data_IF_562038421750
#
_entry.id   IF_562038421750
#
_cell.length_a   1.000
_cell.length_b   1.000
_cell.length_c   1.000
_cell.angle_alpha   90.00
_cell.angle_beta   90.00
_cell.angle_gamma   90.00
#
_symmetry.space_group_name_H-M   'P 1'
#
loop_
_entity.id
_entity.type
_entity.pdbx_description
1 polymer ?
#
# COMPACT_ATOMS: atom_id res chain seq x y z
N UNK A 1 -24.81 -9.70 4.62
CA UNK A 1 -25.46 -8.44 5.38
C UNK A 1 -24.90 -7.63 4.13
N UNK A 2 -24.01 -7.05 4.22
CA UNK A 2 -23.48 -5.82 3.49
C UNK A 2 -23.50 -5.83 2.34
N UNK A 3 -23.12 -7.33 1.49
CA UNK A 3 -23.34 -7.22 0.36
C UNK A 3 -24.84 -7.42 -0.27
N UNK A 4 -25.33 -7.92 0.53
CA UNK A 4 -27.02 -7.39 0.16
C UNK A 4 -27.74 -6.65 0.23
N UNK A 5 -27.25 -5.90 1.44
CA UNK A 5 -27.92 -4.39 1.38
C UNK A 5 -27.30 -3.59 0.24
N UNK A 6 -26.39 -3.74 -0.70
CA UNK A 6 -25.80 -3.33 -1.50
C UNK A 6 -26.33 -3.69 -3.03
N UNK A 7 -27.05 -4.58 -2.61
CA UNK A 7 -28.00 -5.50 -3.80
C UNK A 7 -27.01 -6.50 -4.89
N UNK A 8 -25.54 -6.72 -3.87
CA UNK A 8 -24.86 -7.49 -4.42
C UNK A 8 -25.20 -9.12 -3.92
N UNK A 9 -24.28 -10.23 -4.92
CA UNK A 9 -24.63 -11.60 -4.64
C UNK A 9 -22.97 -11.43 -4.21
N UNK A 10 -22.50 -11.96 -2.82
CA UNK A 10 -21.19 -12.29 -2.45
C UNK A 10 -20.89 -13.95 -3.42
N UNK A 11 -19.87 -14.31 -3.70
CA UNK A 11 -19.93 -15.42 -4.73
C UNK A 11 -18.38 -16.16 -4.44
N UNK A 12 -17.47 -15.01 -3.79
CA UNK A 12 -16.00 -15.79 -3.15
C UNK A 12 -15.96 -14.83 -2.00
N UNK A 13 -15.48 -15.03 -0.41
CA UNK A 13 -14.79 -14.59 0.69
C UNK A 13 -13.58 -15.01 0.23
N UNK A 14 -12.51 -14.09 0.53
CA UNK A 14 -11.00 -14.43 0.45
C UNK A 14 -10.45 -13.28 1.39
N UNK A 15 -9.17 -13.37 1.45
CA UNK A 15 -8.68 -12.99 2.79
C UNK A 15 -7.28 -11.84 2.52
N UNK A 16 -7.95 -10.24 2.94
CA UNK A 16 -7.17 -8.71 2.09
C UNK A 16 -5.74 -9.38 2.05
N UNK A 17 -5.27 -10.25 2.38
CA UNK A 17 -3.46 -10.53 2.38
C UNK A 17 -3.47 -11.21 1.02
N UNK A 18 -4.31 -12.30 0.86
CA UNK A 18 -4.06 -12.98 -0.36
C UNK A 18 -4.32 -12.67 -1.55
N UNK A 19 -5.32 -11.81 -1.62
CA UNK A 19 -5.91 -10.91 -2.65
C UNK A 19 -4.85 -9.93 -3.16
N UNK A 20 -4.14 -8.94 -2.34
CA UNK A 20 -3.16 -8.21 -2.42
C UNK A 20 -1.63 -9.25 -3.37
N UNK A 21 -1.37 -10.23 -2.74
CA UNK A 21 -0.71 -10.87 -3.40
C UNK A 21 -0.77 -11.45 -5.37
N UNK A 22 -2.20 -11.41 -4.85
CA UNK A 22 -2.64 -12.24 -6.30
C UNK A 22 -2.37 -10.93 -7.34
N UNK A 23 -2.98 -9.82 -6.71
CA UNK A 23 -2.74 -8.17 -7.90
C UNK A 23 -1.13 -8.06 -7.79
N UNK A 24 -0.40 -8.65 -6.83
CA UNK A 24 1.19 -8.29 -6.74
C UNK A 24 1.96 -9.19 -8.06
N UNK A 25 0.98 -10.37 -8.60
CA UNK A 25 1.69 -10.94 -9.99
C UNK A 25 1.86 -10.12 -10.70
N UNK A 26 1.22 -9.12 -11.13
CA UNK A 26 0.72 -7.67 -12.27
C UNK A 26 1.70 -7.38 -11.93
N UNK A 27 2.43 -6.50 -10.61
CA UNK A 27 3.77 -5.89 -10.59
C UNK A 27 4.64 -6.78 -10.75
N UNK A 28 5.11 -7.99 -9.55
CA UNK A 28 6.19 -8.09 -9.97
C UNK A 28 6.71 -8.51 -11.50
N UNK A 29 6.10 -8.45 -12.28
CA UNK A 29 6.32 -8.66 -14.12
C UNK A 29 6.68 -7.67 -14.24
N UNK A 30 6.97 -5.95 -13.95
CA UNK A 30 7.56 -4.78 -13.83
C UNK A 30 8.43 -4.71 -13.43
N UNK A 31 9.02 -5.44 -12.97
CA UNK A 31 10.81 -5.29 -11.94
C UNK A 31 11.50 -6.13 -12.88
N UNK A 32 12.33 -5.79 -13.06
CA UNK A 32 13.59 -6.16 -13.73
C UNK A 32 13.57 -7.97 -13.59
N UNK A 33 14.00 -8.06 -14.42
CA UNK A 33 14.19 -9.69 -15.02
C UNK A 33 12.84 -10.55 -14.52
N UNK A 34 11.67 -9.62 -13.91
CA UNK A 34 10.47 -10.26 -13.54
C UNK A 34 10.74 -10.46 -12.71
N UNK A 35 11.27 -10.22 -11.27
CA UNK A 35 11.73 -9.89 -9.88
C UNK A 35 12.59 -11.73 -9.46
N UNK A 36 12.44 -12.64 -10.68
CA UNK A 36 13.07 -13.71 -10.81
C UNK A 36 14.67 -13.64 -9.49
N UNK A 37 14.41 -14.68 -8.95
CA UNK A 37 15.61 -14.70 -7.64
C UNK A 37 15.69 -13.41 -6.78
N UNK A 38 15.08 -12.40 -6.81
CA UNK A 38 14.86 -11.52 -5.99
C UNK A 38 13.73 -11.69 -4.56
N UNK A 39 14.54 -11.15 -3.76
CA UNK A 39 13.76 -10.96 -2.39
C UNK A 39 12.37 -9.42 -2.30
N UNK A 40 11.38 -9.51 -2.58
CA UNK A 40 10.54 -8.43 -3.14
C UNK A 40 9.64 -8.60 -1.54
N UNK A 41 9.85 -7.07 -0.96
CA UNK A 41 9.07 -7.12 -0.49
C UNK A 41 7.76 -5.97 -0.10
N UNK A 42 6.48 -6.68 -0.19
CA UNK A 42 5.37 -5.58 -0.52
C UNK A 42 4.99 -5.06 1.05
N UNK A 43 4.75 -4.11 0.99
CA UNK A 43 4.40 -3.16 2.27
C UNK A 43 3.03 -2.23 1.61
N UNK A 44 1.90 -2.70 2.50
CA UNK A 44 0.72 -2.35 2.19
C UNK A 44 0.02 -1.78 3.46
N UNK A 45 0.36 -0.38 3.75
CA UNK A 45 -0.15 0.84 4.35
C UNK A 45 -1.42 1.11 4.18
N UNK A 46 -2.70 1.10 4.88
CA UNK A 46 -3.59 1.35 5.18
C UNK A 46 -3.66 2.15 6.12
N UNK A 47 -4.93 2.59 6.48
CA UNK A 47 -5.62 3.80 7.40
C UNK A 47 -4.94 3.33 8.99
N UNK A 48 -5.45 1.72 9.56
CA UNK A 48 -4.80 1.64 10.66
C UNK A 48 -3.92 0.65 11.12
N UNK A 49 -3.80 -0.31 9.63
CA UNK A 49 -2.83 -1.23 9.44
C UNK A 49 -1.55 -1.16 8.69
N UNK A 50 -0.22 -1.50 8.93
CA UNK A 50 0.33 -1.46 7.58
C UNK A 50 0.46 -3.48 7.94
N UNK A 51 0.54 -4.00 6.80
CA UNK A 51 1.28 -5.15 6.35
C UNK A 51 2.72 -5.11 5.67
N UNK A 52 3.75 -6.04 6.02
CA UNK A 52 4.73 -6.43 5.10
C UNK A 52 4.34 -7.58 4.95
N UNK A 53 4.48 -8.16 3.74
CA UNK A 53 4.87 -9.13 3.47
C UNK A 53 5.92 -9.15 2.12
N UNK A 54 7.18 -10.16 2.77
CA UNK A 54 8.27 -10.56 1.75
C UNK A 54 7.88 -12.05 1.04
N UNK A 55 8.27 -11.81 -0.30
CA UNK A 55 8.06 -12.94 -1.39
C UNK A 55 9.62 -12.95 -1.76
N UNK A 56 9.60 -14.08 -1.97
CA UNK A 56 10.48 -14.70 -3.39
C UNK A 56 10.79 -15.98 -4.20
N UNK A 57 10.40 -15.73 -5.49
CA UNK A 57 9.52 -16.37 -6.61
C UNK A 57 8.40 -16.70 -6.70
N UNK A 58 7.86 -15.39 -6.17
CA UNK A 58 5.94 -15.63 -6.12
C UNK A 58 5.76 -16.53 -4.45
N UNK A 59 6.20 -16.71 -3.81
CA UNK A 59 6.35 -17.43 -2.88
C UNK A 59 6.26 -16.96 -1.68
N UNK A 60 5.34 -16.52 -0.48
CA UNK A 60 5.30 -15.48 0.42
C UNK A 60 6.83 -16.62 1.62
N UNK A 61 7.66 -15.63 1.92
CA UNK A 61 9.16 -15.88 3.11
C UNK A 61 9.07 -15.53 4.40
N UNK A 62 7.97 -14.46 4.71
CA UNK A 62 7.15 -13.93 6.10
C UNK A 62 6.26 -12.89 5.51
N UNK A 63 5.63 -12.94 6.42
CA UNK A 63 4.78 -11.67 6.91
C UNK A 63 4.77 -11.02 8.29
N UNK A 64 4.42 -10.00 8.11
CA UNK A 64 3.78 -9.47 9.58
C UNK A 64 3.11 -8.09 9.43
N UNK A 65 2.31 -8.27 10.71
CA UNK A 65 1.40 -6.70 10.75
C UNK A 65 2.08 -6.44 11.72
N UNK A 66 1.62 -4.95 11.47
CA UNK A 66 1.99 -3.68 12.56
C UNK A 66 1.02 -2.68 12.66
N UNK A 67 0.35 -1.94 14.01
CA UNK A 67 -0.52 -0.78 13.81
C UNK A 67 0.23 0.13 13.86
N UNK A 68 0.04 0.57 12.21
CA UNK A 68 0.26 2.24 11.78
C UNK A 68 -0.56 2.02 10.60
N UNK A 69 -0.95 3.75 10.18
CA UNK A 69 -1.51 3.91 8.83
C UNK A 69 -2.01 5.10 8.91
N UNK A 70 -2.58 5.68 7.81
CA UNK A 70 -3.04 7.16 7.80
C UNK A 70 -4.04 7.31 8.51
N UNK A 71 -4.75 6.98 9.38
CA UNK A 71 -5.60 7.13 10.12
C UNK A 71 -4.73 8.18 11.37
N UNK A 72 -3.89 7.81 11.70
CA UNK A 72 -2.69 8.29 12.56
C UNK A 72 -2.43 10.09 12.39
N UNK A 73 -2.19 10.08 11.04
CA UNK A 73 -1.61 11.47 10.12
C UNK A 73 -3.67 12.15 10.19
N UNK A 74 -4.79 11.68 10.07
CA UNK A 74 -5.54 12.39 10.01
C UNK A 74 -6.20 12.50 11.49
N UNK A 75 -5.59 12.40 12.68
CA UNK A 75 -6.01 12.30 13.98
C UNK A 75 -5.01 13.18 14.46
N UNK A 76 -3.41 13.58 13.56
CA UNK A 76 -2.96 14.58 14.12
C UNK A 76 -3.46 15.98 13.57
N UNK A 77 -3.94 15.93 12.46
CA UNK A 77 -4.79 17.00 11.36
C UNK A 77 -5.62 17.29 12.68
N UNK A 78 -6.46 16.35 13.48
CA UNK A 78 -7.42 16.39 14.03
C UNK A 78 -7.25 17.57 14.95
N UNK A 79 -6.13 17.07 15.77
CA UNK A 79 -5.37 17.73 16.87
C UNK A 79 -5.19 19.20 16.75
N UNK A 80 -4.36 19.34 15.48
CA UNK A 80 -3.30 20.63 15.39
C UNK A 80 -3.82 21.84 15.05
N UNK A 81 -5.29 21.48 14.04
CA UNK A 81 -6.08 22.36 13.46
C UNK A 81 -7.68 22.27 14.18
N UNK A 82 -7.73 21.36 14.89
CA UNK A 82 -9.37 21.40 15.79
C UNK A 82 -10.01 21.06 15.38
N UNK A 83 -10.25 20.60 14.11
CA UNK A 83 -11.48 19.54 12.54
C UNK A 83 -11.73 18.32 13.61
N UNK A 84 -13.31 18.33 12.96
CA UNK A 84 -13.56 16.81 12.99
C UNK A 84 -13.13 15.89 12.05
N UNK A 85 -12.95 14.45 12.58
CA UNK A 85 -12.43 13.19 11.80
C UNK A 85 -12.64 13.45 10.36
N UNK A 86 -13.44 13.54 10.01
CA UNK A 86 -14.34 14.29 8.64
C UNK A 86 -14.11 15.20 7.61
N UNK A 87 -13.67 16.29 8.40
CA UNK A 87 -13.36 17.79 7.89
C UNK A 87 -11.80 17.57 7.94
N UNK A 88 -10.63 16.42 8.71
CA UNK A 88 -9.49 16.43 8.08
C UNK A 88 -9.38 15.38 7.17
N UNK A 89 -10.10 14.73 7.02
CA UNK A 89 -9.99 13.52 5.90
C UNK A 89 -10.18 14.55 4.49
N UNK A 90 -11.60 15.09 4.38
CA UNK A 90 -11.92 15.69 3.66
C UNK A 90 -10.82 16.55 3.22
N UNK A 91 -10.41 17.41 4.03
CA UNK A 91 -9.48 18.46 3.79
C UNK A 91 -7.71 17.47 3.24
N UNK A 92 -7.98 16.87 3.91
CA UNK A 92 -6.19 15.92 3.22
C UNK A 92 -6.35 15.18 2.16
N UNK A 93 -7.65 15.10 1.68
CA UNK A 93 -7.92 14.08 0.58
C UNK A 93 -7.87 16.01 -0.91
N UNK A 94 -8.33 16.67 -0.47
CA UNK A 94 -8.56 17.85 -1.38
C UNK A 94 -7.38 18.49 -1.04
N UNK A 95 -6.50 18.58 -0.33
CA UNK A 95 -5.22 18.91 -0.62
C UNK A 95 -5.10 20.46 0.10
N UNK A 96 -6.16 20.74 0.84
CA UNK A 96 -6.88 22.26 0.94
C UNK A 96 -6.55 22.73 2.47
N UNK A 97 -4.71 21.65 3.26
CA UNK A 97 -4.91 21.88 4.61
C UNK A 97 -4.16 23.38 4.50
N UNK A 98 -4.26 23.94 6.25
CA UNK A 98 -3.65 25.08 6.17
C UNK A 98 -2.05 24.94 5.89
N UNK A 99 -1.50 26.40 5.30
CA UNK A 99 0.42 26.63 5.41
C UNK A 99 0.69 26.12 6.74
N UNK A 100 2.22 25.28 6.21
CA UNK A 100 2.62 24.53 7.48
C UNK A 100 2.06 23.07 7.63
N UNK A 101 1.29 22.71 7.00
CA UNK A 101 0.77 21.11 7.37
C UNK A 101 1.66 20.20 6.87
N UNK A 102 2.12 20.64 5.81
CA UNK A 102 3.53 19.61 5.07
C UNK A 102 5.16 20.01 6.19
N UNK A 103 5.09 20.76 6.59
CA UNK A 103 6.27 20.55 7.59
C UNK A 103 6.18 19.86 8.62
N UNK A 104 4.94 20.25 9.57
CA UNK A 104 4.49 19.97 10.58
C UNK A 104 4.27 18.69 10.96
N UNK A 105 3.55 18.46 9.99
CA UNK A 105 2.43 17.18 9.73
C UNK A 105 2.99 15.60 9.89
N UNK A 106 2.71 16.37 7.89
CA UNK A 106 2.98 15.43 6.72
C UNK A 106 4.48 14.60 6.86
N UNK A 107 5.78 15.55 6.81
CA UNK A 107 6.83 15.12 6.99
C UNK A 107 7.59 14.56 8.05
N UNK A 108 7.44 14.56 8.94
CA UNK A 108 7.10 14.03 10.27
C UNK A 108 6.18 12.51 10.11
N UNK A 109 5.16 12.38 9.97
CA UNK A 109 5.05 11.05 9.34
C UNK A 109 4.94 10.54 8.40
N UNK A 110 5.29 10.97 7.15
CA UNK A 110 6.36 10.26 5.62
C UNK A 110 7.41 9.59 6.15
N UNK A 111 8.19 10.35 7.41
CA UNK A 111 9.72 9.75 8.50
C UNK A 111 9.22 8.62 9.32
N UNK A 112 8.40 8.98 10.08
CA UNK A 112 7.50 7.71 11.17
C UNK A 112 7.29 6.60 10.07
N UNK A 113 6.77 6.54 8.80
CA UNK A 113 6.34 5.77 8.19
C UNK A 113 7.37 4.68 7.91
N UNK A 114 8.71 5.68 7.40
CA UNK A 114 9.68 4.85 6.63
C UNK A 114 10.99 4.36 7.88
N UNK A 115 10.24 4.35 9.09
CA UNK A 115 10.69 3.82 10.59
C UNK A 115 10.17 2.79 10.65
N UNK A 116 9.14 2.61 10.66
CA UNK A 116 8.51 1.37 10.65
C UNK A 116 8.61 0.35 10.05
N UNK A 117 8.81 0.74 8.35
CA UNK A 117 8.89 0.01 7.25
C UNK A 117 10.50 -0.59 7.55
N UNK A 118 11.15 0.54 8.17
CA UNK A 118 12.65 -0.09 8.00
C UNK A 118 12.64 -1.43 9.50
N UNK A 119 11.94 -0.73 9.95
CA UNK A 119 12.02 -2.28 11.92
C UNK A 119 11.68 -3.25 11.59
N UNK A 120 10.15 -3.21 10.65
CA UNK A 120 9.75 -4.45 9.93
C UNK A 120 10.94 -5.29 9.02
N UNK A 121 11.59 -4.27 8.54
CA UNK A 121 12.52 -5.24 7.62
C UNK A 121 13.59 -5.42 8.47
N UNK A 122 13.94 -5.02 9.74
CA UNK A 122 15.18 -5.50 10.54
C UNK A 122 14.44 -6.18 11.24
N UNK A 123 13.17 -6.91 11.75
CA UNK A 123 12.68 -8.41 12.25
C UNK A 123 12.66 -9.23 11.00
N UNK A 124 12.61 -9.17 9.59
CA UNK A 124 12.92 -10.36 9.25
C UNK A 124 14.00 -10.77 9.04
N UNK A 125 14.88 -9.48 9.04
CA UNK A 125 16.84 -10.35 8.94
C UNK A 125 17.05 -10.55 10.21
N UNK A 126 16.30 -10.55 11.09
CA UNK A 126 16.81 -11.07 12.58
C UNK A 126 16.13 -12.29 12.37
N UNK A 127 14.90 -12.47 11.90
CA UNK A 127 13.92 -13.96 12.06
C UNK A 127 14.21 -15.35 10.93
N UNK A 128 14.45 -14.68 10.02
CA UNK A 128 15.20 -15.30 8.66
C UNK A 128 16.65 -15.47 8.24
N UNK A 129 16.86 -16.39 7.37
CA UNK A 129 18.01 -16.63 6.89
C UNK A 129 18.42 -15.45 5.89
N UNK A 130 17.46 -14.72 5.77
CA UNK A 130 18.04 -13.36 4.89
C UNK A 130 18.15 -12.18 5.08
N UNK A 131 19.41 -11.67 4.84
CA UNK A 131 19.89 -10.18 4.87
C UNK A 131 19.99 -9.05 3.99
N UNK A 132 18.74 -9.04 3.22
CA UNK A 132 18.60 -7.99 2.05
C UNK A 132 17.77 -8.54 1.52
N UNK A 133 16.64 -6.92 0.89
CA UNK A 133 15.91 -7.06 0.15
C UNK A 133 16.31 -6.40 -0.91
N UNK A 134 15.77 -6.91 -2.19
CA UNK A 134 15.73 -6.29 -3.37
C UNK A 134 14.91 -5.00 -3.87
N UNK A 135 14.16 -5.10 -3.42
CA UNK A 135 12.82 -3.74 -3.67
C UNK A 135 12.16 -4.15 -2.63
N UNK A 136 11.18 -2.57 -2.66
CA UNK A 136 10.26 -2.31 -1.26
C UNK A 136 9.16 -2.07 -2.67
N UNK A 137 8.05 -2.40 -2.34
CA UNK A 137 6.71 -2.27 -3.50
C UNK A 137 6.02 -1.46 -2.11
N UNK A 138 5.27 -0.64 -1.99
CA UNK A 138 4.48 0.61 -1.61
C UNK A 138 2.89 0.27 -1.85
N UNK A 139 2.06 -0.46 -1.27
CA UNK A 139 0.90 -0.53 -1.49
C UNK A 139 -0.14 0.42 -0.59
N UNK A 140 -1.35 0.73 -0.74
CA UNK A 140 -2.13 1.09 0.60
C UNK A 140 -2.70 2.19 0.15
N UNK A 141 -3.54 2.97 1.32
CA UNK A 141 -3.58 4.15 0.98
C UNK A 141 -2.52 5.28 1.28
N UNK A 142 -1.83 5.06 2.02
CA UNK A 142 -0.64 6.19 2.74
C UNK A 142 0.36 5.93 1.37
N UNK A 143 0.68 5.05 0.22
CA UNK A 143 1.63 5.41 -0.78
C UNK A 143 1.38 6.40 -1.76
N UNK A 144 -0.21 6.56 -1.89
CA UNK A 144 -0.71 7.87 -2.74
C UNK A 144 -0.11 9.34 -2.63
N UNK A 145 0.88 9.21 -1.33
CA UNK A 145 1.47 10.18 -0.03
C UNK A 145 2.55 10.54 -1.83
N UNK A 146 3.07 11.79 -2.13
CA UNK A 146 3.89 12.15 -2.96
C UNK A 146 4.94 12.05 -2.21
N UNK A 147 6.15 11.44 -2.71
CA UNK A 147 7.69 11.71 -2.37
C UNK A 147 7.68 10.40 -1.11
N UNK A 148 6.89 9.89 -1.00
CA UNK A 148 6.90 8.69 0.51
C UNK A 148 7.74 7.32 -0.48
N UNK A 149 7.66 7.24 -1.21
CA UNK A 149 8.82 6.45 -2.19
C UNK A 149 10.46 6.34 -1.84
N UNK A 150 10.52 7.70 -2.10
CA UNK A 150 11.80 8.17 -1.69
C UNK A 150 12.43 8.15 -0.22
N UNK A 151 11.45 8.84 0.66
CA UNK A 151 11.75 8.92 1.84
C UNK A 151 11.93 7.29 2.39
N UNK A 152 11.33 6.37 1.93
CA UNK A 152 11.64 5.16 2.62
C UNK A 152 12.82 4.79 1.85
N UNK A 153 13.30 4.75 0.93
CA UNK A 153 14.20 4.64 -0.05
C UNK A 153 15.36 5.20 0.86
N UNK A 154 15.03 6.44 0.88
CA UNK A 154 16.31 7.08 1.81
C UNK A 154 16.37 6.07 3.13
N UNK A 155 15.86 5.62 3.77
CA UNK A 155 15.84 5.35 5.00
C UNK A 155 15.90 3.90 5.14
N UNK A 156 15.81 2.81 4.51
CA UNK A 156 15.65 2.04 4.16
C UNK A 156 17.32 1.49 3.11
N UNK A 157 17.31 2.16 2.36
CA UNK A 157 18.77 2.32 1.42
C UNK A 157 18.30 0.84 0.96
N UNK A 158 16.68 0.69 0.30
CA UNK A 158 16.62 -0.22 -0.49
C UNK A 158 15.44 0.54 -1.93
N UNK A 159 15.85 0.12 -2.88
CA UNK A 159 15.41 0.74 -4.24
C UNK A 159 13.35 0.50 -4.24
N UNK A 160 12.89 1.50 -3.48
CA UNK A 160 11.48 1.71 -3.28
C UNK A 160 10.48 2.40 -4.58
N UNK A 161 9.35 1.31 -4.82
CA UNK A 161 8.40 1.50 -6.15
C UNK A 161 7.17 1.55 -5.43
N UNK A 162 6.32 2.64 -6.24
CA UNK A 162 4.63 2.36 -5.84
C UNK A 162 3.72 1.73 -6.46
N UNK A 163 3.22 0.66 -6.08
CA UNK A 163 2.27 -0.27 -6.25
C UNK A 163 1.54 -0.04 -7.31
N UNK A 164 1.38 -0.22 -8.28
CA UNK A 164 0.54 0.01 -9.63
C UNK A 164 0.29 -1.46 -11.05
N UNK A 165 -1.14 -2.32 -10.06
CA UNK A 165 -1.43 -3.27 -10.75
C UNK A 165 -2.30 -3.07 -12.19
N UNK A 166 -2.61 -1.77 -12.69
CA UNK A 166 -3.05 -1.39 -13.64
C UNK A 166 -2.03 -0.95 -14.70
N UNK A 167 -0.46 -0.88 -14.31
CA UNK A 167 0.06 -0.42 -15.81
C UNK A 167 0.38 -0.90 -17.13
N UNK A 168 -0.04 -2.63 -16.98
CA UNK A 168 0.17 -2.97 -18.22
C UNK A 168 -1.59 -3.70 -18.59
N UNK A 169 -2.31 -2.47 -17.87
CA UNK A 169 -4.11 -2.79 -18.67
C UNK A 169 -4.76 -2.15 -19.49
N UNK A 170 -4.87 -2.34 -20.35
CA UNK A 170 -6.21 -1.32 -21.37
C UNK A 170 -7.19 -0.94 -20.35
N UNK A 171 -7.65 0.28 -19.73
CA UNK A 171 -8.54 1.44 -19.31
C UNK A 171 -9.56 1.61 -20.03
N UNK A 172 -10.93 0.83 -20.09
CA UNK A 172 -11.70 1.56 -20.37
C UNK A 172 -12.49 2.57 -20.37
N UNK A 173 -13.28 3.21 -21.86
CA UNK A 173 -13.41 4.71 -21.46
C UNK A 173 -14.33 4.95 -20.41
N UNK A 174 -15.03 4.29 -20.04
CA UNK A 174 -16.01 4.45 -18.58
C UNK A 174 -15.56 4.31 -17.42
N UNK A 175 -14.13 4.40 -17.61
CA UNK A 175 -13.23 4.40 -15.97
C UNK A 175 -12.53 5.56 -16.15
N UNK A 176 -12.79 6.74 -15.31
CA UNK A 176 -11.90 8.04 -14.95
C UNK A 176 -10.04 7.26 -15.28
N UNK A 177 -9.51 7.26 -16.10
CA UNK A 177 -8.62 7.00 -16.14
C UNK A 177 -7.02 7.77 -15.08
N UNK A 178 -7.39 9.21 -15.24
CA UNK A 178 -6.53 9.86 -14.06
C UNK A 178 -6.81 9.49 -12.32
N UNK A 179 -8.39 9.49 -11.98
CA UNK A 179 -8.49 8.39 -10.72
C UNK A 179 -7.96 7.83 -10.48
N UNK A 180 -8.08 6.41 -11.33
CA UNK A 180 -7.72 5.19 -11.45
C UNK A 180 -6.26 5.05 -11.16
N UNK A 181 -5.44 6.10 -11.59
CA UNK A 181 -3.92 5.82 -11.63
C UNK A 181 -3.31 7.11 -10.22
N UNK A 182 -4.39 7.54 -10.20
CA UNK A 182 -3.66 8.63 -8.66
C UNK A 182 -4.05 7.68 -7.78
N UNK A 183 -5.29 7.02 -6.87
CA UNK A 183 -5.21 5.47 -6.34
C UNK A 183 -4.67 4.38 -6.94
N UNK A 184 -4.17 4.06 -7.46
CA UNK A 184 -3.87 2.74 -8.40
C UNK A 184 -3.46 2.05 -7.12
N UNK A 185 -2.14 2.37 -5.96
CA UNK A 185 -1.74 1.91 -5.17
C UNK A 185 -2.87 1.42 -4.14
N UNK A 186 -3.87 2.02 -3.42
CA UNK A 186 -4.78 1.81 -3.22
C UNK A 186 -5.60 0.60 -3.05
N UNK A 187 -5.72 0.46 -4.70
CA UNK A 187 -6.46 -0.60 -5.25
C UNK A 187 -6.19 -2.11 -5.36
N UNK A 188 -4.74 -2.18 -4.85
CA UNK A 188 -4.20 -3.57 -4.93
C UNK A 188 -5.35 -4.49 -4.56
N UNK A 189 -6.12 -4.56 -3.10
CA UNK A 189 -6.85 -5.59 -2.40
C UNK A 189 -8.00 -6.09 -3.86
N UNK A 190 -8.81 -4.80 -3.90
CA UNK A 190 -9.55 -4.70 -5.41
C UNK A 190 -9.35 -5.37 -6.32
N UNK A 191 -8.45 -5.26 -7.11
CA UNK A 191 -7.50 -5.67 -7.93
C UNK A 191 -7.45 -7.46 -7.98
N UNK A 192 -6.74 -7.47 -6.87
CA UNK A 192 -6.77 -9.13 -6.81
C UNK A 192 -7.84 -9.64 -6.45
N UNK A 193 -9.07 -9.33 -5.68
CA UNK A 193 -10.06 -9.84 -5.92
C UNK A 193 -11.14 -9.64 -7.13
N UNK A 194 -10.59 -8.93 -7.99
CA UNK A 194 -11.02 -9.01 -9.12
C UNK A 194 -10.76 -9.79 -10.45
N UNK A 195 -9.15 -10.08 -9.74
CA UNK A 195 -8.85 -11.59 -10.37
C UNK A 195 -9.39 -13.18 -10.21
N UNK A 196 -9.78 -13.01 -9.12
CA UNK A 196 -10.41 -14.35 -8.00
C UNK A 196 -11.63 -14.78 -9.41
N UNK A 197 -12.08 -14.44 -10.29
CA UNK A 197 -12.76 -14.43 -11.75
C UNK A 197 -12.54 -15.46 -12.41
N UNK A 198 -11.27 -15.58 -12.93
CA UNK A 198 -10.14 -16.31 -13.50
C UNK A 198 -9.78 -17.74 -13.10
N UNK A 199 -10.31 -18.28 -11.58
CA UNK A 199 -9.65 -18.83 -10.73
C UNK A 199 -10.85 -19.95 -11.28
N UNK A 200 -10.38 -21.63 -11.20
CA UNK A 200 -11.02 -22.50 -11.67
C UNK A 200 -12.20 -22.92 -10.50
N UNK A 201 -13.48 -23.02 -10.78
CA UNK A 201 -14.74 -22.97 -9.32
C UNK A 201 -14.35 -24.37 -8.72
#
# INVERSE_FOLDING_TARGET
AVADAAGLKAVIIDVESLAALSAFELIERQLPEGGKNQVLALVDAGANIMNLTVLRNGQQIYAREQVFGGGQLTQDITRHYGMTYEEAEASKRAGNLPEGYEAELLNPFMENMALEVSRALQFFFTSTQYNKVDHIILAGGCAVIPGIDEVVATRTQVNTLIANPFANMVVSDRVRAKSLLADSSSLMVACGLALRRFDPL
#
